data_IF_914446386339
#
_entry.id   IF_914446386339
#
_cell.length_a   1.000
_cell.length_b   1.000
_cell.length_c   1.000
_cell.angle_alpha   90.00
_cell.angle_beta   90.00
_cell.angle_gamma   90.00
#
_symmetry.space_group_name_H-M   'P 1'
#
loop_
_entity.id
_entity.type
_entity.pdbx_description
1 polymer ?
#
# COMPACT_ATOMS: atom_id res chain seq x y z
N UNK A 1 7.09 -12.39 -14.89
CA UNK A 1 8.59 -12.95 -14.89
C UNK A 1 9.46 -11.40 -15.62
N UNK A 2 10.04 -10.43 -15.05
CA UNK A 2 9.78 -8.80 -15.23
C UNK A 2 11.57 -8.73 -15.17
N UNK A 3 12.60 -9.05 -16.42
CA UNK A 3 13.53 -8.21 -16.35
C UNK A 3 13.68 -7.45 -16.19
N UNK A 4 13.88 -6.21 -14.98
CA UNK A 4 13.60 -4.77 -15.00
C UNK A 4 15.06 -4.38 -15.27
N UNK A 5 15.17 -4.08 -15.87
CA UNK A 5 16.55 -2.89 -16.13
C UNK A 5 16.46 -1.98 -15.41
N UNK A 6 17.46 -1.85 -14.46
CA UNK A 6 17.28 -1.12 -13.71
C UNK A 6 18.42 -0.30 -13.81
N UNK A 7 17.98 0.90 -14.80
CA UNK A 7 19.17 1.96 -14.99
C UNK A 7 19.05 2.83 -13.70
N UNK A 8 19.77 2.73 -12.86
CA UNK A 8 19.80 3.31 -11.60
C UNK A 8 21.54 4.32 -11.96
N UNK A 9 20.49 5.65 -12.73
CA UNK A 9 21.42 6.81 -13.18
C UNK A 9 21.42 7.79 -12.07
N UNK A 10 22.18 7.00 -10.98
CA UNK A 10 22.80 7.97 -10.06
C UNK A 10 23.34 9.80 -10.53
N UNK A 11 21.86 10.41 -11.17
CA UNK A 11 22.63 12.04 -11.10
C UNK A 11 22.26 12.54 -9.64
N UNK A 12 23.10 11.63 -8.69
CA UNK A 12 23.48 12.64 -7.34
C UNK A 12 24.92 13.08 -7.67
N UNK A 13 25.45 13.06 -8.83
CA UNK A 13 26.98 13.22 -9.00
C UNK A 13 27.02 15.15 -9.52
N UNK A 14 27.61 16.18 -8.51
CA UNK A 14 27.97 17.21 -8.79
C UNK A 14 26.79 18.33 -8.74
N UNK A 15 26.20 18.34 -7.64
CA UNK A 15 25.28 19.62 -7.06
C UNK A 15 26.09 20.96 -6.74
N UNK A 16 27.39 21.00 -6.85
CA UNK A 16 28.30 21.96 -6.43
C UNK A 16 28.50 23.00 -7.26
N UNK A 17 27.85 22.53 -8.81
CA UNK A 17 27.84 23.66 -9.73
C UNK A 17 26.56 24.32 -9.95
N UNK A 18 25.41 24.05 -9.05
CA UNK A 18 24.15 24.65 -9.16
C UNK A 18 23.96 25.40 -8.03
N UNK A 19 24.92 26.00 -7.10
CA UNK A 19 25.00 26.35 -5.47
C UNK A 19 25.12 27.87 -6.46
N UNK A 20 25.78 28.43 -7.64
CA UNK A 20 26.23 29.80 -7.98
C UNK A 20 24.70 30.35 -8.22
N UNK A 21 23.63 29.87 -8.43
CA UNK A 21 22.36 30.57 -9.03
C UNK A 21 21.40 30.24 -7.92
N UNK A 22 21.63 30.26 -6.51
CA UNK A 22 21.13 29.98 -5.40
C UNK A 22 21.25 31.85 -4.71
N UNK A 23 19.94 32.88 -4.63
CA UNK A 23 20.11 33.64 -4.02
C UNK A 23 20.45 33.52 -2.69
N UNK A 24 21.62 34.49 -2.15
CA UNK A 24 21.93 34.82 -0.80
C UNK A 24 20.86 33.97 0.58
N UNK A 25 19.58 34.98 0.74
CA UNK A 25 18.91 34.51 1.31
C UNK A 25 18.66 32.74 1.24
N UNK A 26 18.43 31.88 0.24
CA UNK A 26 18.28 30.57 0.37
C UNK A 26 19.52 29.60 0.65
N UNK A 27 20.80 30.19 0.87
CA UNK A 27 21.87 29.50 0.81
C UNK A 27 21.93 28.49 2.07
N UNK A 28 21.27 28.64 2.90
CA UNK A 28 20.68 27.51 4.15
C UNK A 28 19.69 26.54 4.04
N UNK A 29 19.08 26.88 3.64
CA UNK A 29 17.38 26.31 2.85
C UNK A 29 18.10 24.89 1.76
N UNK A 30 19.15 25.56 1.13
CA UNK A 30 19.72 24.45 0.11
C UNK A 30 20.72 23.48 0.80
N UNK A 31 21.52 24.32 1.34
CA UNK A 31 22.57 23.12 1.98
C UNK A 31 21.84 22.14 3.21
N UNK A 32 20.80 22.55 3.77
CA UNK A 32 20.22 21.58 4.66
C UNK A 32 19.18 20.45 3.59
N UNK A 33 18.27 21.08 2.50
CA UNK A 33 18.20 20.57 1.25
C UNK A 33 18.99 19.38 0.60
N UNK A 34 20.27 19.73 0.39
CA UNK A 34 21.03 18.52 0.00
C UNK A 34 21.82 18.06 1.40
N UNK A 35 21.28 17.76 2.36
CA UNK A 35 21.79 17.28 3.56
C UNK A 35 20.77 15.88 3.46
N UNK A 36 19.61 16.44 3.24
CA UNK A 36 18.52 15.51 2.97
C UNK A 36 18.55 14.35 2.00
N UNK A 37 18.92 15.16 0.80
CA UNK A 37 19.23 14.43 -0.53
C UNK A 37 20.07 13.39 -0.54
N UNK A 38 21.33 13.75 0.10
CA UNK A 38 22.47 12.90 0.33
C UNK A 38 22.26 11.55 1.10
N UNK A 39 21.30 11.86 1.98
CA UNK A 39 20.96 10.72 2.96
C UNK A 39 19.68 10.23 2.86
N UNK A 40 18.66 10.70 1.62
CA UNK A 40 17.21 9.62 1.42
C UNK A 40 16.46 10.16 2.24
N UNK A 41 16.85 11.22 2.86
CA UNK A 41 15.63 11.61 3.42
C UNK A 41 14.45 12.33 2.65
N UNK A 42 13.89 11.96 1.41
CA UNK A 42 12.88 11.98 0.68
C UNK A 42 11.89 12.85 1.30
N UNK A 43 11.37 12.74 1.96
CA UNK A 43 10.11 13.35 3.09
C UNK A 43 10.44 14.49 3.25
N UNK A 44 11.46 14.83 3.82
CA UNK A 44 12.48 16.07 4.25
C UNK A 44 12.62 16.94 3.25
N UNK A 45 13.27 16.37 2.54
CA UNK A 45 13.47 17.12 1.28
C UNK A 45 12.40 17.72 0.06
N UNK A 46 11.06 16.83 -0.45
CA UNK A 46 10.09 17.05 -0.60
C UNK A 46 9.54 18.42 -0.28
N UNK A 47 9.18 18.43 1.16
CA UNK A 47 8.57 19.77 1.80
C UNK A 47 9.53 20.69 1.87
N UNK A 48 11.10 20.49 1.85
CA UNK A 48 11.87 21.93 1.90
C UNK A 48 11.88 22.80 0.40
N UNK A 49 11.57 21.71 -0.44
CA UNK A 49 11.37 21.82 -2.52
C UNK A 49 9.87 22.42 -2.64
N UNK A 50 8.97 22.18 -1.59
CA UNK A 50 7.77 22.85 -2.04
C UNK A 50 7.38 23.93 -1.05
N UNK A 51 8.30 24.39 0.24
CA UNK A 51 8.55 25.67 0.82
C UNK A 51 9.18 26.39 -0.19
N UNK A 52 10.63 26.31 -0.84
CA UNK A 52 10.99 26.99 -2.04
C UNK A 52 10.35 27.06 -3.02
N UNK A 53 9.10 26.57 -3.23
CA UNK A 53 8.15 27.22 -4.60
C UNK A 53 7.42 28.16 -4.85
N UNK A 54 6.83 28.20 -3.52
CA UNK A 54 6.06 29.17 -2.55
C UNK A 54 6.83 30.38 -2.60
N UNK A 55 8.48 30.66 -2.59
CA UNK A 55 8.99 31.67 -3.04
C UNK A 55 9.27 31.95 -4.29
N UNK A 56 8.26 31.47 -5.72
CA UNK A 56 9.16 31.23 -6.48
C UNK A 56 9.61 32.30 -7.38
N UNK A 57 9.22 33.84 -7.12
CA UNK A 57 9.43 35.20 -7.45
C UNK A 57 11.04 35.58 -7.20
N UNK A 58 11.46 35.04 -6.27
CA UNK A 58 12.35 35.33 -5.81
C UNK A 58 13.59 34.13 -6.38
N UNK A 59 13.11 32.97 -6.76
CA UNK A 59 14.34 32.26 -7.71
C UNK A 59 14.02 32.96 -9.31
N UNK A 60 15.77 32.49 -9.64
CA UNK A 60 15.86 32.56 -11.06
C UNK A 60 15.10 31.08 -12.14
N UNK A 61 14.92 31.08 -12.94
CA UNK A 61 14.46 30.16 -13.81
C UNK A 61 15.35 28.89 -13.42
N UNK A 62 16.48 28.77 -13.91
CA UNK A 62 17.63 27.71 -13.47
C UNK A 62 17.65 26.84 -12.48
N UNK A 63 16.78 27.68 -11.25
CA UNK A 63 16.87 27.23 -9.86
C UNK A 63 15.27 26.55 -9.96
N UNK A 64 14.41 27.21 -10.67
CA UNK A 64 13.51 26.53 -10.25
C UNK A 64 13.41 25.48 -11.21
N UNK A 65 13.68 25.36 -12.40
CA UNK A 65 13.96 24.19 -13.56
C UNK A 65 15.05 22.75 -12.32
N UNK A 66 15.77 23.47 -11.40
CA UNK A 66 16.71 22.42 -10.80
C UNK A 66 15.57 21.54 -9.28
N UNK A 67 14.68 22.05 -8.98
CA UNK A 67 13.66 21.64 -7.81
C UNK A 67 12.73 20.98 -8.44
N UNK A 68 12.27 21.48 -9.64
CA UNK A 68 11.23 20.61 -10.85
C UNK A 68 12.06 19.18 -10.97
N UNK A 69 13.02 19.29 -11.04
CA UNK A 69 13.71 17.88 -11.74
C UNK A 69 14.06 17.01 -10.73
N UNK A 70 14.29 17.52 -9.51
CA UNK A 70 14.82 17.08 -8.27
C UNK A 70 13.42 16.24 -7.92
N UNK A 71 12.06 17.06 -7.55
CA UNK A 71 10.61 16.75 -7.36
C UNK A 71 10.55 15.51 -8.05
N UNK A 72 11.01 15.75 -9.77
CA UNK A 72 10.82 14.57 -10.73
C UNK A 72 11.35 12.89 -10.59
N UNK A 73 12.56 13.61 -10.05
CA UNK A 73 13.47 12.56 -9.75
C UNK A 73 12.80 11.49 -8.55
N UNK A 74 12.64 12.18 -7.08
CA UNK A 74 12.39 11.73 -5.95
C UNK A 74 11.07 11.11 -6.12
N UNK A 75 10.32 11.70 -7.27
CA UNK A 75 8.76 10.86 -7.25
C UNK A 75 9.04 9.63 -7.98
N UNK A 76 9.88 9.53 -8.95
CA UNK A 76 10.28 8.44 -10.03
C UNK A 76 11.15 7.17 -9.26
N UNK A 77 11.90 7.50 -8.61
CA UNK A 77 12.76 6.53 -7.27
C UNK A 77 11.38 6.31 -6.03
N UNK A 78 10.54 6.69 -5.72
CA UNK A 78 9.54 6.25 -5.20
C UNK A 78 8.56 5.72 -5.99
N UNK A 79 8.49 5.49 -6.97
CA UNK A 79 7.18 4.81 -7.83
C UNK A 79 5.88 5.92 -8.16
N UNK A 80 6.25 6.69 -7.70
CA UNK A 80 5.19 8.12 -7.89
C UNK A 80 4.62 8.71 -9.05
N UNK A 81 4.66 8.05 -10.29
CA UNK A 81 4.96 8.41 -11.37
C UNK A 81 3.78 9.61 -12.07
N UNK A 82 2.68 9.79 -11.41
CA UNK A 82 1.91 10.87 -11.63
C UNK A 82 2.72 12.20 -11.48
N UNK A 83 3.20 12.60 -10.02
CA UNK A 83 3.79 13.35 -9.40
C UNK A 83 4.99 13.80 -10.21
N UNK A 84 5.94 12.51 -10.61
CA UNK A 84 7.40 12.87 -10.99
C UNK A 84 6.49 13.61 -12.84
N UNK A 85 5.88 13.28 -13.54
CA UNK A 85 5.30 13.62 -15.05
C UNK A 85 4.75 15.10 -13.95
N UNK A 86 3.70 15.36 -13.08
CA UNK A 86 3.94 16.96 -12.86
C UNK A 86 4.20 17.82 -12.74
N UNK A 87 5.97 17.38 -12.47
CA UNK A 87 7.16 18.23 -12.16
C UNK A 87 7.68 18.18 -13.37
N UNK A 88 8.00 17.27 -13.91
CA UNK A 88 8.54 17.70 -15.22
C UNK A 88 7.74 18.21 -16.34
N UNK A 89 6.69 18.34 -16.27
CA UNK A 89 5.71 19.12 -17.11
C UNK A 89 6.08 20.81 -16.53
N UNK A 90 6.27 21.05 -15.40
CA UNK A 90 6.13 22.26 -14.47
C UNK A 90 7.83 22.70 -15.62
N UNK A 91 8.85 22.02 -15.27
CA UNK A 91 10.57 22.12 -15.91
C UNK A 91 10.45 22.53 -17.63
N UNK A 92 9.37 21.09 -17.99
CA UNK A 92 9.35 22.08 -19.47
C UNK A 92 8.52 23.47 -20.10
N UNK A 93 7.62 23.89 -18.88
CA UNK A 93 7.39 25.09 -19.24
C UNK A 93 7.81 26.41 -19.24
N UNK A 94 9.37 26.08 -18.22
CA UNK A 94 9.96 26.81 -18.01
C UNK A 94 11.44 27.16 -19.26
N UNK A 95 11.93 25.48 -20.01
CA UNK A 95 12.55 25.42 -20.56
C UNK A 95 12.19 24.78 -21.95
N UNK A 96 11.10 25.11 -22.43
CA UNK A 96 10.56 24.56 -23.75
C UNK A 96 11.31 24.22 -24.65
N UNK A 97 12.22 24.33 -24.74
CA UNK A 97 13.34 23.54 -25.82
C UNK A 97 14.04 22.59 -25.69
N UNK A 98 13.78 22.07 -24.35
CA UNK A 98 14.55 20.98 -23.57
C UNK A 98 13.44 19.61 -23.99
N UNK A 99 13.65 19.01 -25.20
CA UNK A 99 13.38 17.78 -25.35
C UNK A 99 12.94 16.96 -24.55
N UNK A 100 14.27 16.79 -23.52
CA UNK A 100 14.40 15.56 -22.51
C UNK A 100 12.81 15.19 -21.94
N UNK A 101 12.65 16.31 -21.36
CA UNK A 101 11.30 16.63 -20.01
C UNK A 101 10.14 15.71 -21.22
N UNK A 102 9.73 15.80 -21.92
CA UNK A 102 9.11 15.16 -23.35
C UNK A 102 9.25 13.71 -23.06
N UNK A 103 10.87 13.53 -23.64
CA UNK A 103 10.75 12.27 -23.39
C UNK A 103 10.46 11.40 -22.47
N UNK A 104 11.24 12.11 -21.30
CA UNK A 104 10.65 11.05 -19.52
C UNK A 104 9.41 11.10 -19.30
N UNK A 105 8.43 12.35 -19.86
CA UNK A 105 7.10 11.98 -19.70
C UNK A 105 6.32 11.15 -19.91
N UNK A 106 7.13 10.91 -21.71
CA UNK A 106 6.37 9.80 -22.17
C UNK A 106 6.78 8.52 -21.85
N UNK A 107 8.19 8.04 -21.57
CA UNK A 107 8.74 6.75 -20.68
C UNK A 107 7.23 6.77 -19.40
N UNK A 108 7.24 7.78 -18.50
CA UNK A 108 6.43 7.44 -17.46
C UNK A 108 5.16 7.42 -17.61
N UNK A 109 4.51 8.11 -18.53
CA UNK A 109 3.54 7.24 -19.28
C UNK A 109 3.09 5.69 -19.30
N UNK A 110 4.15 5.71 -20.62
CA UNK A 110 3.85 4.32 -20.37
C UNK A 110 4.09 2.88 -19.89
N UNK A 111 4.72 3.29 -18.49
CA UNK A 111 4.68 2.58 -16.87
C UNK A 111 3.78 2.67 -16.19
N UNK A 112 2.88 3.97 -16.72
CA UNK A 112 1.70 4.00 -15.60
C UNK A 112 0.72 2.85 -16.43
N UNK A 113 0.56 2.98 -17.98
CA UNK A 113 0.03 2.31 -18.53
C UNK A 113 -0.15 0.80 -18.41
N UNK A 114 1.40 0.08 -18.22
CA UNK A 114 1.69 -0.90 -19.04
C UNK A 114 1.42 -1.73 -17.54
N UNK A 115 1.06 -0.99 -16.25
CA UNK A 115 0.78 -1.60 -14.89
C UNK A 115 -0.59 -1.31 -14.76
N UNK A 116 -1.51 -1.24 -15.83
CA UNK A 116 -2.82 -1.17 -15.41
C UNK A 116 -3.67 -1.73 -16.10
N UNK A 117 -3.60 -3.35 -16.32
CA UNK A 117 -4.26 -4.28 -17.06
C UNK A 117 -5.76 -4.32 -16.41
N UNK A 118 -6.26 -4.09 -15.46
CA UNK A 118 -6.85 -4.60 -14.31
C UNK A 118 -7.91 -3.13 -14.57
N UNK A 119 -7.68 -2.48 -14.96
CA UNK A 119 -8.13 -0.73 -15.23
C UNK A 119 -9.20 -0.39 -15.35
N UNK A 120 -10.20 -1.44 -16.24
CA UNK A 120 -11.18 -1.43 -16.84
C UNK A 120 -12.09 -2.30 -16.04
N UNK A 121 -11.76 -3.13 -15.42
CA UNK A 121 -12.40 -4.54 -14.70
C UNK A 121 -14.01 -3.91 -13.91
N UNK A 122 -13.95 -2.48 -13.63
CA UNK A 122 -15.00 -1.94 -13.04
C UNK A 122 -15.33 -0.65 -13.33
N UNK A 123 -17.06 0.05 -13.19
CA UNK A 123 -17.22 1.45 -13.58
C UNK A 123 -16.87 1.87 -12.44
N UNK A 124 -17.73 1.67 -11.17
CA UNK A 124 -17.94 2.29 -9.80
C UNK A 124 -16.86 1.61 -8.62
N UNK A 125 -16.57 2.32 -7.66
CA UNK A 125 -16.07 1.67 -6.06
C UNK A 125 -17.32 0.89 -5.52
N UNK A 126 -17.10 -0.42 -4.99
CA UNK A 126 -18.44 -1.21 -4.42
C UNK A 126 -17.54 -0.81 -2.94
N UNK A 127 -18.56 0.01 -2.36
CA UNK A 127 -18.84 0.12 -1.07
C UNK A 127 -18.99 -1.20 -0.29
N UNK A 128 -17.85 -1.80 0.81
CA UNK A 128 -18.06 -2.61 1.72
C UNK A 128 -17.67 -2.08 3.15
N UNK A 129 -17.73 -1.03 3.45
CA UNK A 129 -17.85 -0.27 4.80
C UNK A 129 -18.88 -1.04 5.92
N UNK A 130 -18.29 -1.35 6.67
CA UNK A 130 -18.90 -1.48 8.50
C UNK A 130 -19.26 -2.86 7.71
N UNK A 131 -19.08 -3.73 6.87
CA UNK A 131 -19.14 -5.25 6.75
C UNK A 131 -18.50 -5.97 7.30
N UNK A 132 -18.71 -7.70 7.30
CA UNK A 132 -18.03 -8.83 7.79
C UNK A 132 -17.62 -8.61 9.46
N UNK A 133 -16.58 -9.08 9.89
CA UNK A 133 -16.14 -9.33 11.32
C UNK A 133 -15.61 -8.23 11.58
N UNK A 134 -14.47 -8.11 10.87
CA UNK A 134 -13.47 -6.78 10.99
C UNK A 134 -13.96 -5.46 11.27
N UNK A 135 -15.37 -4.71 9.87
CA UNK A 135 -16.06 -3.69 10.24
C UNK A 135 -15.43 -2.40 9.72
N UNK A 136 -14.62 -2.21 10.83
CA UNK A 136 -13.57 -0.69 10.42
C UNK A 136 -12.22 -0.97 11.39
N UNK A 137 -11.82 -0.34 10.56
CA UNK A 137 -9.92 -0.19 11.05
C UNK A 137 -10.13 0.69 12.17
N UNK A 138 -10.52 0.72 13.49
CA UNK A 138 -10.41 1.08 14.37
C UNK A 138 -10.34 0.82 16.01
N UNK A 139 -9.97 1.75 16.73
CA UNK A 139 -9.67 0.85 17.91
C UNK A 139 -9.15 0.17 18.07
N UNK A 140 -9.42 -1.01 18.82
CA UNK A 140 -8.49 -2.25 18.91
C UNK A 140 -8.72 -3.54 18.02
N UNK A 141 -7.54 -3.42 17.01
CA UNK A 141 -7.51 -4.57 16.40
C UNK A 141 -6.66 -5.76 16.35
N UNK A 142 -6.93 -7.11 16.41
CA UNK A 142 -6.23 -8.46 16.55
C UNK A 142 -6.19 -8.66 14.85
N UNK A 143 -5.20 -8.85 14.77
CA UNK A 143 -4.45 -9.83 13.39
C UNK A 143 -4.34 -10.93 14.07
N UNK A 144 -5.28 -12.12 13.38
CA UNK A 144 -5.17 -13.83 13.90
C UNK A 144 -4.47 -13.91 12.76
N UNK A 145 -2.86 -14.16 12.65
CA UNK A 145 -2.21 -14.53 11.74
C UNK A 145 -1.54 -15.93 11.74
N UNK A 146 -2.64 -16.72 10.89
CA UNK A 146 -1.83 -18.20 10.44
C UNK A 146 -0.86 -18.42 9.49
N UNK A 147 0.50 -19.36 9.87
CA UNK A 147 1.09 -19.91 9.21
C UNK A 147 0.82 -20.90 8.55
N UNK A 148 0.48 -21.20 7.25
CA UNK A 148 0.05 -22.24 7.05
C UNK A 148 1.12 -22.99 6.06
N UNK A 149 1.17 -24.64 6.79
CA UNK A 149 2.22 -25.37 6.02
C UNK A 149 1.66 -27.00 5.93
N UNK A 150 2.16 -27.10 4.65
CA UNK A 150 1.55 -28.41 4.36
C UNK A 150 3.04 -29.32 4.17
N UNK A 151 4.19 -29.14 4.05
CA UNK A 151 5.44 -29.12 4.09
C UNK A 151 6.04 -29.85 2.82
N UNK A 152 5.12 -29.07 1.74
CA UNK A 152 5.51 -29.72 0.14
C UNK A 152 5.62 -28.28 -0.60
N UNK A 153 4.22 -27.39 -0.74
CA UNK A 153 4.43 -26.12 -1.42
C UNK A 153 4.87 -25.00 -0.57
N UNK A 154 3.95 -25.18 0.68
CA UNK A 154 4.37 -24.37 1.52
C UNK A 154 4.79 -24.83 2.96
N UNK A 155 6.33 -24.11 3.24
CA UNK A 155 7.16 -24.34 4.08
C UNK A 155 7.64 -23.34 5.10
N UNK A 156 7.67 -23.75 6.29
CA UNK A 156 7.68 -22.01 7.17
C UNK A 156 9.24 -22.84 7.93
N UNK A 157 10.04 -22.03 8.22
CA UNK A 157 11.10 -21.95 8.66
C UNK A 157 11.16 -20.77 9.57
N UNK A 158 11.94 -20.98 10.76
CA UNK A 158 12.07 -20.30 11.96
C UNK A 158 12.21 -18.54 11.35
N UNK A 159 13.66 -18.33 10.54
CA UNK A 159 14.00 -17.44 9.56
C UNK A 159 12.40 -16.90 8.96
N UNK A 160 12.29 -17.81 8.02
CA UNK A 160 11.48 -16.96 7.35
C UNK A 160 9.89 -16.44 8.17
N UNK A 161 9.40 -16.86 9.41
CA UNK A 161 8.51 -16.24 10.76
C UNK A 161 9.39 -15.55 11.54
N UNK A 162 10.12 -14.92 11.23
CA UNK A 162 10.72 -14.17 12.20
C UNK A 162 10.81 -12.90 10.73
N UNK A 163 11.58 -13.07 9.78
CA UNK A 163 11.54 -12.06 8.49
C UNK A 163 9.92 -11.55 8.41
N UNK A 164 8.41 -12.34 8.13
CA UNK A 164 7.14 -11.82 8.18
C UNK A 164 6.27 -11.44 9.53
N UNK A 165 7.25 -11.91 10.50
CA UNK A 165 6.79 -10.94 11.67
C UNK A 165 7.40 -9.30 11.99
N UNK A 166 8.67 -9.00 11.28
CA UNK A 166 9.19 -7.29 10.81
C UNK A 166 8.34 -6.99 9.48
N UNK A 167 8.11 -7.85 9.00
CA UNK A 167 7.12 -6.87 7.56
C UNK A 167 5.97 -6.64 8.30
N UNK A 168 5.29 -7.55 9.19
CA UNK A 168 3.78 -6.93 9.53
C UNK A 168 3.97 -6.25 10.83
N UNK A 169 5.18 -6.32 11.42
CA UNK A 169 5.18 -4.91 12.30
C UNK A 169 5.16 -3.66 12.08
N UNK A 170 6.22 -3.44 10.51
CA UNK A 170 5.98 -2.54 9.81
C UNK A 170 4.47 -2.08 9.28
N UNK A 171 4.31 -2.83 9.14
CA UNK A 171 2.74 -3.16 8.08
C UNK A 171 1.52 -1.99 8.80
N UNK A 172 1.53 -2.72 10.63
CA UNK A 172 1.13 -2.36 11.61
C UNK A 172 1.25 -0.62 11.83
N UNK A 173 3.34 -0.71 11.63
CA UNK A 173 3.48 0.83 12.44
C UNK A 173 2.91 1.68 11.14
N UNK A 174 2.97 1.88 9.94
CA UNK A 174 2.39 2.40 9.07
C UNK A 174 1.35 2.14 8.96
N UNK A 175 0.05 1.69 9.21
CA UNK A 175 -1.26 2.08 9.57
C UNK A 175 -1.18 2.89 10.85
N UNK A 176 -0.46 3.08 11.75
CA UNK A 176 -0.97 3.83 12.61
C UNK A 176 -0.28 5.30 12.62
N UNK A 177 0.86 5.14 11.49
CA UNK A 177 1.48 6.35 10.86
C UNK A 177 0.28 6.99 10.04
N UNK A 178 -0.23 6.05 9.43
CA UNK A 178 -1.53 6.44 8.34
C UNK A 178 -2.73 7.21 8.93
N UNK A 179 -3.04 6.73 10.21
CA UNK A 179 -3.95 6.76 11.21
C UNK A 179 -3.85 8.34 11.85
N UNK A 180 -2.89 8.78 11.89
CA UNK A 180 -2.37 10.06 12.74
C UNK A 180 -2.96 10.92 11.30
N UNK A 181 -2.99 10.88 10.48
CA UNK A 181 -3.52 11.93 9.18
C UNK A 181 -4.83 11.93 9.05
N UNK A 182 -5.59 11.23 10.06
CA UNK A 182 -6.77 11.51 9.87
C UNK A 182 -7.67 11.46 11.75
N UNK A 183 -6.69 11.84 12.23
CA UNK A 183 -7.16 12.20 13.52
C UNK A 183 -6.90 10.89 14.68
N UNK A 184 -6.79 9.81 14.17
CA UNK A 184 -7.04 8.59 14.69
C UNK A 184 -6.20 7.96 15.56
N UNK A 185 -6.32 8.62 16.93
CA UNK A 185 -5.56 7.98 18.16
C UNK A 185 -5.58 6.65 18.73
N UNK A 186 -6.66 6.26 18.87
CA UNK A 186 -6.89 4.95 19.23
C UNK A 186 -6.58 3.64 18.92
N UNK A 187 -5.64 3.84 17.74
CA UNK A 187 -5.60 3.08 16.59
C UNK A 187 -4.34 1.78 17.63
N UNK A 188 -4.86 0.75 18.01
CA UNK A 188 -4.34 -0.68 18.67
C UNK A 188 -4.33 -1.55 17.98
N UNK A 189 -3.07 -2.54 17.88
CA UNK A 189 -2.78 -3.73 17.21
C UNK A 189 -2.48 -4.99 18.07
N UNK A 190 -3.18 -5.82 18.26
CA UNK A 190 -2.76 -7.06 18.81
C UNK A 190 -2.48 -7.99 17.36
N UNK A 191 -1.12 -8.28 17.51
CA UNK A 191 -1.07 -9.82 16.69
C UNK A 191 -0.93 -10.81 17.64
N UNK A 192 -1.71 -12.13 16.92
CA UNK A 192 -1.63 -13.19 17.52
C UNK A 192 -1.10 -14.31 16.10
N UNK A 193 0.00 -15.01 16.64
CA UNK A 193 0.48 -15.97 15.59
C UNK A 193 0.30 -17.09 16.01
N UNK A 194 -0.50 -18.06 14.72
CA UNK A 194 -0.96 -19.24 14.68
C UNK A 194 -0.11 -20.19 13.87
N UNK A 195 0.54 -21.49 14.28
CA UNK A 195 0.91 -22.69 13.63
C UNK A 195 -0.27 -23.56 12.79
N UNK A 196 -0.57 -23.44 11.17
CA UNK A 196 -2.06 -24.42 10.93
C UNK A 196 -1.19 -25.70 9.87
N UNK A 197 -1.01 -26.81 10.54
CA UNK A 197 -0.15 -28.49 9.97
C UNK A 197 -1.41 -28.64 8.89
N UNK A 198 -1.37 -28.49 7.39
CA UNK A 198 -2.07 -29.03 6.81
C UNK A 198 -1.92 -30.50 5.88
N UNK A 199 -2.67 -31.95 6.45
CA UNK A 199 -2.23 -32.60 6.41
C UNK A 199 -2.09 -33.08 4.58
N UNK A 200 -3.11 -32.42 4.44
CA UNK A 200 -3.59 -32.67 2.41
C UNK A 200 -2.06 -31.15 1.65
N UNK A 201 -2.00 -32.04 0.78
CA UNK A 201 -0.75 -30.79 0.23
C UNK A 201 -1.94 -29.29 -0.36
N UNK A 202 -1.50 -28.25 -0.21
CA UNK A 202 -2.05 -27.03 -0.72
C UNK A 202 -1.74 -26.79 -1.74
N UNK A 203 -2.78 -26.87 -2.83
CA UNK A 203 -2.30 -26.43 -4.31
C UNK A 203 -2.07 -25.19 -4.93
N UNK A 204 -1.37 -24.18 -5.32
CA UNK A 204 -1.88 -22.99 -6.19
C UNK A 204 -3.45 -22.59 -6.52
N UNK A 205 -3.81 -23.30 -7.14
CA UNK A 205 -5.23 -23.19 -7.43
C UNK A 205 -6.13 -23.62 -6.53
N UNK A 206 -6.10 -24.38 -5.46
CA UNK A 206 -7.01 -25.34 -4.17
C UNK A 206 -7.25 -23.75 -3.36
N UNK A 207 -5.61 -23.00 -3.12
CA UNK A 207 -6.26 -22.18 -1.72
C UNK A 207 -7.12 -20.82 -2.64
N UNK A 208 -7.27 -20.25 -3.44
CA UNK A 208 -8.55 -19.98 -4.42
C UNK A 208 -9.50 -20.38 -4.34
N UNK A 209 -10.24 -21.36 -3.86
CA UNK A 209 -11.15 -22.10 -4.37
C UNK A 209 -12.30 -22.13 -2.84
N UNK A 210 -13.52 -21.48 -2.36
CA UNK A 210 -14.26 -21.91 -1.86
C UNK A 210 -14.21 -22.92 -1.02
N UNK A 211 -13.81 -23.61 -1.36
CA UNK A 211 -13.44 -25.15 -0.66
C UNK A 211 -12.69 -25.34 0.38
N UNK A 212 -11.45 -24.62 0.18
CA UNK A 212 -10.29 -24.51 0.64
C UNK A 212 -10.70 -23.65 2.22
N UNK A 213 -11.47 -22.80 2.02
CA UNK A 213 -11.38 -21.93 3.29
C UNK A 213 -12.48 -22.59 4.18
N UNK A 214 -13.75 -24.06 3.90
CA UNK A 214 -14.37 -24.39 4.57
C UNK A 214 -13.19 -25.57 5.51
N UNK A 215 -12.49 -25.71 4.24
CA UNK A 215 -11.54 -26.86 4.99
C UNK A 215 -10.19 -26.08 6.10
N UNK A 216 -9.44 -24.90 5.64
CA UNK A 216 -8.82 -23.95 6.53
C UNK A 216 -9.41 -23.87 8.29
N UNK A 217 -10.83 -23.56 8.11
CA UNK A 217 -11.83 -23.06 8.94
C UNK A 217 -11.74 -24.25 9.87
N UNK A 218 -12.16 -25.73 8.92
CA UNK A 218 -12.46 -26.65 10.29
C UNK A 218 -10.97 -27.05 10.79
N UNK A 219 -9.97 -26.91 9.84
CA UNK A 219 -8.82 -26.94 10.38
C UNK A 219 -8.21 -26.71 11.70
N UNK A 220 -8.67 -25.32 11.30
CA UNK A 220 -8.07 -24.48 12.28
C UNK A 220 -8.88 -24.80 13.32
N UNK A 221 -10.23 -24.73 13.54
CA UNK A 221 -11.21 -24.52 15.07
C UNK A 221 -10.63 -26.56 15.39
N UNK A 222 -10.46 -27.24 14.34
CA UNK A 222 -10.06 -28.66 15.36
C UNK A 222 -8.85 -28.82 15.50
N UNK A 223 -7.20 -27.97 15.36
CA UNK A 223 -6.31 -27.75 15.78
C UNK A 223 -6.25 -27.03 16.95
N UNK A 224 -6.76 -26.04 17.18
CA UNK A 224 -6.67 -24.99 18.46
C UNK A 224 -7.72 -25.32 19.39
N UNK A 225 -8.53 -26.24 19.39
CA UNK A 225 -9.66 -26.93 20.11
C UNK A 225 -10.96 -25.95 20.51
N UNK A 226 -11.77 -25.22 19.47
CA UNK A 226 -12.86 -25.11 19.09
C UNK A 226 -13.40 -25.47 18.20
N UNK A 227 -15.24 -25.23 18.82
CA UNK A 227 -16.48 -26.19 18.10
C UNK A 227 -16.54 -25.75 16.49
N UNK A 228 -15.93 -24.46 16.54
CA UNK A 228 -16.22 -23.76 14.86
C UNK A 228 -14.98 -22.01 15.11
N UNK A 229 -15.27 -22.06 13.61
CA UNK A 229 -13.76 -20.72 13.58
C UNK A 229 -14.84 -19.38 14.40
N UNK A 230 -15.87 -18.98 14.34
CA UNK A 230 -16.98 -18.66 14.71
C UNK A 230 -16.57 -18.49 16.47
N UNK A 231 -16.68 -19.21 16.76
CA UNK A 231 -16.10 -19.27 18.42
C UNK A 231 -14.39 -19.22 18.91
N UNK A 232 -13.88 -19.33 17.55
CA UNK A 232 -12.10 -19.16 17.93
C UNK A 232 -12.33 -17.17 17.53
N UNK A 233 -13.21 -16.86 16.94
CA UNK A 233 -13.03 -15.16 16.56
C UNK A 233 -13.65 -14.45 18.04
N UNK A 234 -14.81 -15.34 18.43
CA UNK A 234 -15.51 -14.50 19.44
C UNK A 234 -14.36 -14.55 20.46
N UNK A 235 -13.75 -16.09 20.82
CA UNK A 235 -12.85 -15.92 21.90
C UNK A 235 -11.58 -14.99 21.33
N UNK A 236 -11.38 -14.05 20.57
CA UNK A 236 -10.20 -13.19 20.38
C UNK A 236 -10.84 -12.11 20.81
N UNK A 237 -12.79 -11.45 21.32
CA UNK A 237 -12.98 -10.86 21.05
C UNK A 237 -13.75 -11.03 23.09
N UNK A 238 -13.31 -11.50 23.43
CA UNK A 238 -14.04 -11.87 24.70
C UNK A 238 -13.81 -10.82 25.76
N UNK A 239 -13.16 -10.21 25.68
CA UNK A 239 -12.97 -8.80 26.21
C UNK A 239 -13.64 -7.32 25.66
N UNK A 240 -14.11 -7.20 24.54
CA UNK A 240 -14.68 -6.43 24.32
C UNK A 240 -15.27 -6.86 22.67
N UNK A 241 -16.51 -7.31 22.55
CA UNK A 241 -17.09 -7.79 21.63
C UNK A 241 -17.29 -6.56 20.21
N UNK A 242 -16.74 -5.24 20.05
CA UNK A 242 -16.70 -4.40 19.23
C UNK A 242 -14.69 -4.54 18.97
N UNK A 243 -13.89 -5.32 19.36
CA UNK A 243 -12.95 -5.26 18.56
C UNK A 243 -12.61 -6.09 17.46
N UNK A 244 -12.04 -5.59 16.43
CA UNK A 244 -12.23 -6.08 15.34
C UNK A 244 -11.41 -7.10 15.01
N UNK A 245 -11.27 -8.42 14.35
CA UNK A 245 -10.62 -9.41 13.90
C UNK A 245 -9.82 -9.75 12.54
N UNK A 246 -8.75 -9.59 12.06
CA UNK A 246 -8.39 -9.60 10.91
C UNK A 246 -7.92 -11.07 10.82
N UNK A 247 -8.42 -11.51 10.29
CA UNK A 247 -8.01 -13.09 9.73
C UNK A 247 -6.64 -13.05 8.44
N UNK A 248 -5.77 -13.16 8.99
CA UNK A 248 -4.81 -13.77 7.92
C UNK A 248 -3.91 -14.66 7.48
N UNK A 249 -4.44 -15.36 6.50
CA UNK A 249 -3.36 -16.83 6.11
C UNK A 249 -2.62 -16.70 5.16
N UNK A 250 -1.06 -17.38 5.50
CA UNK A 250 0.06 -16.95 4.72
C UNK A 250 0.44 -18.46 4.63
N UNK A 251 0.84 -19.02 2.95
CA UNK A 251 1.38 -19.72 2.29
C UNK A 251 2.62 -19.56 2.23
N UNK A 252 4.18 -19.93 2.70
CA UNK A 252 5.08 -19.84 2.46
C UNK A 252 5.47 -19.99 0.50
N UNK A 253 4.58 -19.69 -0.14
CA UNK A 253 4.61 -20.26 -1.48
C UNK A 253 4.39 -18.81 -2.36
N UNK A 254 4.84 -18.65 -3.81
CA UNK A 254 4.22 -18.10 -4.65
C UNK A 254 3.45 -17.68 -5.91
N UNK A 255 2.47 -16.85 -4.91
CA UNK A 255 0.86 -17.13 -6.26
C UNK A 255 0.60 -15.55 -5.84
N UNK A 256 -0.91 -15.17 -6.35
CA UNK A 256 -1.28 -13.87 -6.34
C UNK A 256 -2.18 -14.38 -5.47
N UNK A 257 -1.99 -13.13 -3.87
CA UNK A 257 -2.10 -12.99 -2.94
C UNK A 257 -3.75 -12.46 -3.07
N UNK A 258 -4.36 -12.74 -1.46
CA UNK A 258 -5.93 -12.58 -2.21
C UNK A 258 -6.60 -12.23 -0.65
N UNK A 259 -7.78 -11.26 -1.09
CA UNK A 259 -8.78 -11.29 0.32
C UNK A 259 -10.17 -11.96 0.00
N UNK A 260 -10.46 -12.27 0.59
CA UNK A 260 -12.19 -12.74 0.91
C UNK A 260 -12.96 -11.97 1.60
N UNK A 261 -13.42 -10.68 1.49
CA UNK A 261 -14.15 -9.77 2.02
C UNK A 261 -15.73 -10.29 1.78
N UNK A 262 -16.17 -9.38 2.89
CA UNK A 262 -17.72 -9.26 2.62
C UNK A 262 -18.35 -8.81 2.12
N UNK A 263 -19.13 -8.99 1.04
CA UNK A 263 -19.99 -7.83 0.23
C UNK A 263 -21.10 -7.08 0.77
N UNK A 264 -21.38 -5.84 0.68
CA UNK A 264 -22.21 -4.72 1.75
C UNK A 264 -23.20 -5.54 0.83
N UNK A 265 -24.37 -6.56 1.33
CA UNK A 265 -25.28 -6.57 0.70
C UNK A 265 -26.64 -5.80 1.62
N UNK A 266 -28.05 -6.21 1.44
CA UNK A 266 -28.76 -5.94 2.52
C UNK A 266 -28.95 -6.98 3.38
N UNK A 267 -28.85 -8.26 2.83
CA UNK A 267 -29.09 -9.36 3.49
C UNK A 267 -27.76 -10.18 3.82
N UNK A 268 -26.84 -9.53 4.33
CA UNK A 268 -25.05 -9.93 4.56
C UNK A 268 -25.11 -10.65 6.02
N UNK A 269 -25.54 -11.77 5.69
CA UNK A 269 -25.44 -13.19 6.30
C UNK A 269 -23.32 -13.80 6.16
N UNK A 270 -22.53 -12.56 6.21
CA UNK A 270 -21.32 -13.35 6.04
C UNK A 270 -20.45 -13.21 7.17
N UNK A 271 -20.51 -14.69 7.31
CA UNK A 271 -20.14 -15.14 8.71
C UNK A 271 -18.34 -15.42 8.56
N UNK A 272 -18.07 -15.02 7.77
CA UNK A 272 -16.05 -15.19 7.55
C UNK A 272 -15.64 -14.07 6.45
N UNK A 273 -14.66 -13.13 6.73
CA UNK A 273 -13.71 -13.17 5.68
C UNK A 273 -12.17 -12.96 6.50
N UNK A 274 -11.29 -13.38 5.42
CA UNK A 274 -10.30 -13.35 5.55
C UNK A 274 -8.64 -13.09 4.11
N UNK A 275 -7.67 -13.13 5.01
CA UNK A 275 -6.68 -12.88 3.62
C UNK A 275 -6.04 -13.88 3.36
N UNK A 276 -6.06 -14.45 1.92
CA UNK A 276 -4.80 -15.32 2.11
C UNK A 276 -3.35 -14.70 1.04
N UNK A 277 -2.25 -14.44 1.92
CA UNK A 277 -0.71 -14.07 1.48
C UNK A 277 -0.30 -15.66 0.87
N UNK A 278 0.60 -15.01 -0.03
CA UNK A 278 1.03 -15.93 -0.89
C UNK A 278 2.49 -15.55 -1.34
N UNK A 279 3.06 -15.02 -0.68
CA UNK A 279 4.31 -14.77 -0.43
C UNK A 279 5.79 -15.55 0.09
N UNK A 280 6.65 -15.84 -1.05
CA UNK A 280 7.40 -16.55 -0.21
C UNK A 280 8.62 -15.65 0.04
N UNK A 281 8.75 -15.74 1.87
CA UNK A 281 9.49 -15.46 2.63
C UNK A 281 11.02 -16.02 2.35
N UNK A 282 12.04 -14.88 1.08
CA UNK A 282 12.91 -15.21 0.40
C UNK A 282 13.56 -13.76 0.30
N UNK A 283 14.90 -13.63 0.17
CA UNK A 283 15.38 -12.28 -0.77
C UNK A 283 15.33 -12.65 -1.87
N UNK A 284 14.26 -12.64 -2.89
CA UNK A 284 13.79 -12.55 -4.06
C UNK A 284 13.89 -11.04 -4.74
N UNK A 285 14.04 -10.45 -5.75
CA UNK A 285 13.91 -9.14 -5.88
C UNK A 285 12.40 -8.33 -5.93
N UNK A 286 11.52 -9.28 -5.63
CA UNK A 286 10.16 -8.91 -5.50
C UNK A 286 9.49 -8.98 -3.91
N UNK A 287 10.92 -9.35 -2.99
CA UNK A 287 10.40 -9.16 -1.48
C UNK A 287 10.04 -7.90 -1.02
N UNK A 288 10.38 -6.68 -1.34
CA UNK A 288 10.28 -5.49 -1.27
C UNK A 288 8.52 -4.80 -1.09
N UNK A 289 8.34 -5.90 -1.83
CA UNK A 289 6.64 -5.65 -2.15
C UNK A 289 5.19 -6.22 -1.02
N UNK A 290 6.17 -7.14 -0.48
CA UNK A 290 5.66 -8.20 0.99
C UNK A 290 4.91 -7.03 1.53
N UNK A 291 5.47 -6.21 1.98
CA UNK A 291 4.66 -5.38 2.74
C UNK A 291 3.54 -4.40 2.27
N UNK A 292 3.51 -3.91 1.32
CA UNK A 292 2.30 -3.27 0.35
C UNK A 292 1.04 -4.76 0.19
N UNK A 293 1.69 -5.70 -0.59
CA UNK A 293 0.66 -6.77 -0.28
C UNK A 293 0.04 -6.99 0.96
N UNK A 294 0.95 -6.91 1.88
CA UNK A 294 -0.01 -7.37 2.91
C UNK A 294 -1.08 -6.50 3.70
N UNK A 295 -0.40 -4.95 3.72
CA UNK A 295 -1.14 -3.65 3.95
C UNK A 295 -1.91 -3.59 3.17
N UNK A 296 -2.17 -3.87 1.37
CA UNK A 296 -3.09 -4.07 0.63
C UNK A 296 -4.34 -5.13 0.60
N UNK A 297 -4.30 -6.22 1.22
CA UNK A 297 -5.17 -7.24 1.27
C UNK A 297 -5.64 -7.10 2.73
N UNK A 298 -5.06 -6.92 3.76
CA UNK A 298 -5.55 -6.31 5.05
C UNK A 298 -6.68 -5.32 4.99
N UNK A 299 -6.34 -4.01 4.67
CA UNK A 299 -7.23 -2.97 3.88
C UNK A 299 -8.73 -3.50 3.75
N UNK A 300 -8.70 -4.76 2.89
CA UNK A 300 -10.19 -5.23 2.26
C UNK A 300 -11.02 -5.60 3.02
N UNK A 301 -10.48 -6.63 4.41
CA UNK A 301 -11.21 -7.08 5.54
C UNK A 301 -11.64 -5.55 6.48
N UNK A 302 -11.57 -4.83 6.30
CA UNK A 302 -12.20 -3.41 6.54
C UNK A 302 -13.07 -2.81 5.55
N UNK A 303 -13.34 -3.39 4.20
CA UNK A 303 -14.42 -2.73 3.47
C UNK A 303 -13.48 -1.67 2.63
N UNK A 304 -12.03 -1.84 2.05
CA UNK A 304 -11.76 -0.72 1.23
C UNK A 304 -11.47 -1.75 -0.36
N UNK A 305 -12.10 -1.51 -1.47
CA UNK A 305 -11.72 -1.75 -2.54
C UNK A 305 -10.95 -1.13 -3.57
N UNK A 306 -10.18 -2.29 -4.94
CA UNK A 306 -9.21 -1.59 -5.25
C UNK A 306 -9.64 -0.71 -6.09
N UNK A 307 -9.06 0.28 -5.95
CA UNK A 307 -9.50 1.46 -6.95
C UNK A 307 -8.02 1.75 -8.33
N UNK A 308 -7.08 0.52 -8.83
CA UNK A 308 -6.89 0.12 -9.55
C UNK A 308 -7.65 -0.71 -10.48
N UNK A 309 -8.98 -0.77 -9.96
CA UNK A 309 -10.02 -1.41 -11.38
C UNK A 309 -10.49 -0.56 -12.00
N UNK A 310 -10.80 0.50 -11.68
CA UNK A 310 -11.63 1.57 -11.75
C UNK A 310 -11.26 2.76 -12.58
N UNK A 311 -11.03 2.93 -13.94
CA UNK A 311 -10.98 3.35 -15.20
C UNK A 311 -11.11 4.64 -14.74
N UNK A 312 -11.71 5.70 -13.82
CA UNK A 312 -11.58 6.99 -13.23
C UNK A 312 -11.28 7.19 -12.26
N UNK A 313 -10.78 6.44 -11.55
CA UNK A 313 -9.50 6.23 -10.87
C UNK A 313 -7.86 6.53 -11.04
N UNK A 314 -7.82 6.26 -12.44
CA UNK A 314 -6.24 6.40 -12.59
C UNK A 314 -5.07 7.73 -12.37
N UNK A 315 -5.95 9.09 -12.39
CA UNK A 315 -5.26 10.17 -11.91
C UNK A 315 -6.23 10.08 -10.29
N UNK A 316 -7.00 9.52 -10.13
CA UNK A 316 -7.49 10.03 -8.63
C UNK A 316 -6.66 9.10 -7.51
N UNK A 317 -6.40 9.65 -6.69
CA UNK A 317 -5.14 9.32 -4.93
C UNK A 317 -4.13 8.58 -5.90
N UNK A 318 -3.15 8.58 -6.26
CA UNK A 318 -1.92 8.42 -6.89
C UNK A 318 -0.84 7.34 -6.48
N UNK A 319 -1.11 7.47 -4.66
CA UNK A 319 0.12 7.26 -3.92
C UNK A 319 -1.02 6.17 -3.31
N UNK A 320 -2.06 6.10 -3.26
CA UNK A 320 -3.11 5.11 -2.47
C UNK A 320 -2.50 3.64 -2.30
N UNK A 321 -2.62 2.92 -1.78
CA UNK A 321 -1.98 1.43 -1.71
C UNK A 321 -2.82 0.69 -2.27
N UNK A 322 -4.51 0.67 -2.39
CA UNK A 322 -5.37 0.39 -3.18
C UNK A 322 -5.64 0.60 -4.54
N UNK A 323 -4.37 1.63 -4.75
CA UNK A 323 -4.33 2.23 -6.70
C UNK A 323 -3.51 1.93 -7.10
N UNK A 324 -1.62 2.02 -6.50
CA UNK A 324 -0.81 2.04 -6.72
C UNK A 324 0.62 1.18 -6.05
N UNK A 325 1.32 0.65 -6.29
CA UNK A 325 2.39 0.39 -5.64
C UNK A 325 3.41 1.67 -5.86
N UNK A 326 3.90 1.47 -4.45
CA UNK A 326 4.89 2.67 -4.50
C UNK A 326 6.24 1.78 -4.35
N UNK A 327 7.16 2.61 -4.50
CA UNK A 327 8.74 1.64 -4.02
C UNK A 327 8.79 1.19 -2.51
N UNK A 328 8.64 1.84 -2.11
CA UNK A 328 8.57 1.38 -0.36
C UNK A 328 6.80 1.08 0.39
N UNK A 329 6.82 0.50 1.16
CA UNK A 329 5.31 0.80 1.75
C UNK A 329 5.31 2.31 2.83
N UNK A 330 6.31 2.53 3.19
CA UNK A 330 6.24 4.08 4.00
C UNK A 330 6.14 5.02 2.54
N UNK A 331 6.40 5.31 1.55
CA UNK A 331 5.94 6.25 0.71
C UNK A 331 4.49 6.06 0.08
N UNK A 332 3.65 4.83 0.49
CA UNK A 332 2.40 4.61 0.12
C UNK A 332 1.11 5.03 1.02
N UNK A 333 0.34 5.80 0.94
CA UNK A 333 -0.35 6.49 1.61
C UNK A 333 -1.75 5.69 1.75
N UNK A 334 -3.23 5.80 2.38
CA UNK A 334 -4.39 5.86 2.68
C UNK A 334 -5.60 7.30 2.27
N UNK A 335 -5.27 7.22 1.05
CA UNK A 335 -6.25 8.49 0.70
C UNK A 335 -7.52 8.61 1.23
N UNK A 336 -8.09 9.68 1.18
CA UNK A 336 -9.03 9.92 1.51
C UNK A 336 -10.37 8.56 1.35
N UNK A 337 -10.84 8.00 0.18
CA UNK A 337 -12.00 7.11 -0.56
C UNK A 337 -11.14 6.06 0.81
N UNK A 338 -10.50 5.52 0.42
CA UNK A 338 -10.34 4.55 1.20
C UNK A 338 -10.05 4.52 2.92
N UNK A 339 -9.96 5.45 3.14
CA UNK A 339 -9.97 5.86 4.71
C UNK A 339 -11.48 6.14 4.91
N UNK A 340 -12.17 6.99 4.06
CA UNK A 340 -13.61 6.35 4.06
C UNK A 340 -14.21 5.29 3.95
N UNK A 341 -13.82 4.12 3.42
CA UNK A 341 -14.22 2.70 3.29
C UNK A 341 -13.78 2.27 4.71
N UNK A 342 -12.62 1.90 5.24
CA UNK A 342 -12.27 1.99 6.54
C UNK A 342 -12.74 2.12 7.73
N UNK A 343 -13.42 3.19 7.46
CA UNK A 343 -13.99 3.76 8.51
C UNK A 343 -13.36 5.66 9.45
N UNK A 344 -12.48 5.71 9.03
CA UNK A 344 -11.42 6.88 9.24
C UNK A 344 -11.78 8.17 8.96
N UNK A 345 -12.62 8.44 7.67
CA UNK A 345 -13.49 9.71 7.44
C UNK A 345 -14.77 9.47 6.78
N UNK A 346 -15.23 10.93 6.19
CA UNK A 346 -16.62 11.29 5.90
C UNK A 346 -15.66 10.94 3.98
N UNK A 347 -17.36 10.70 3.55
CA UNK A 347 -17.12 9.85 1.99
C UNK A 347 -16.19 11.18 1.15
N UNK A 348 -15.31 11.22 0.25
CA UNK A 348 -14.61 12.27 -0.24
C UNK A 348 -15.65 12.63 -1.54
N UNK A 349 -15.02 13.70 -2.71
CA UNK A 349 -15.80 13.74 -3.59
C UNK A 349 -14.56 12.29 -4.79
N UNK A 350 -15.22 12.15 -5.74
CA UNK A 350 -14.36 10.97 -6.70
C UNK A 350 -14.86 11.37 -7.88
N UNK A 351 -13.77 11.29 -9.04
CA UNK A 351 -14.03 11.43 -10.52
C UNK A 351 -15.02 10.21 -10.77
N UNK A 352 -15.29 9.23 -9.77
CA UNK A 352 -16.00 8.12 -10.44
C UNK A 352 -17.30 7.64 -9.66
N UNK A 353 -18.32 7.03 -9.91
CA UNK A 353 -19.60 6.68 -9.02
C UNK A 353 -19.03 5.62 -7.97
N UNK A 354 -19.31 5.79 -6.53
CA UNK A 354 -19.23 5.44 -5.17
C UNK A 354 -20.65 4.75 -5.03
N UNK A 355 -21.01 3.07 -5.50
CA UNK A 355 -21.71 2.65 -5.42
C UNK A 355 -22.39 2.27 -3.84
N UNK A 356 -23.25 3.25 -3.12
CA UNK A 356 -23.58 3.17 -1.92
C UNK A 356 -24.62 2.46 -1.55
N UNK A 357 -24.88 1.36 -0.72
CA UNK A 357 -26.01 0.16 -0.97
C UNK A 357 -26.62 0.94 0.41
N UNK A 358 -27.58 1.48 0.23
CA UNK A 358 -28.29 2.11 0.88
C UNK A 358 -28.38 1.25 2.63
N UNK A 359 -28.51 1.52 3.73
CA UNK A 359 -28.70 1.01 4.72
C UNK A 359 -30.05 0.67 4.96
#
# INVERSE_FOLDING_TARGET
MLILLVFALSVIGNNSSNLSHIPDEFIDDFKLLNADLSQNRYNEALIKLEALIKQNEKLNQQTLIWIYETQAQIHTDQYHFHFAIDSLKKAKVINQQNNKYQQKIIYLTNLIEKNQAERKLRKTYRDARNTGIAKSLNNKVTIAYFYLDDNRWSKWSNKARITNSNNLKQVITWYKQQAKNYDIDGLTFNTRYFFLRSPKGLGREWIRKREFFDYASKLLANQLGYRSLHDFVDSMRRENPDDAVAMVFHSNAQARSYAASCPKTTNSNCKFEYVMLTEKMNNSASSWATTQTQSHEILHLFGAADLYNIEGAKNYAVTDVMNYYSKELKYASISPLTAWSIGWNELPETPFVVNKIKD
#
